data_IF_861010659786
#
_entry.id   IF_861010659786
#
_cell.length_a   1.000
_cell.length_b   1.000
_cell.length_c   1.000
_cell.angle_alpha   90.00
_cell.angle_beta   90.00
_cell.angle_gamma   90.00
#
_symmetry.space_group_name_H-M   'P 1'
#
loop_
_entity.id
_entity.type
_entity.pdbx_description
1 polymer ?
#
# COMPACT_ATOMS: atom_id res chain seq x y z
N UNK A 1 -0.18 12.56 3.95
CA UNK A 1 -0.38 11.18 3.38
C UNK A 1 -1.09 10.32 3.79
N UNK A 2 -1.40 10.25 3.19
CA UNK A 2 -2.96 9.47 3.32
C UNK A 2 -2.66 7.95 2.84
N UNK A 3 -2.65 6.87 3.43
CA UNK A 3 -2.27 5.21 3.36
C UNK A 3 -1.65 5.27 2.32
N UNK A 4 -0.37 5.70 2.94
CA UNK A 4 0.99 5.41 1.88
C UNK A 4 1.59 6.52 2.17
N UNK A 5 3.53 5.88 2.24
CA UNK A 5 4.36 6.81 2.39
C UNK A 5 5.89 5.82 1.87
N UNK A 6 7.11 6.43 1.83
CA UNK A 6 8.15 6.23 0.76
C UNK A 6 8.68 4.65 1.70
N UNK A 7 8.02 4.37 2.75
CA UNK A 7 8.59 2.80 2.92
C UNK A 7 7.67 1.76 2.83
N UNK A 8 6.48 1.97 2.25
CA UNK A 8 5.85 1.10 2.23
C UNK A 8 5.99 -0.03 0.98
N UNK A 9 6.00 0.67 -0.71
CA UNK A 9 6.56 -0.14 -0.90
C UNK A 9 8.06 -1.23 -1.46
N UNK A 10 8.03 -2.37 -2.35
CA UNK A 10 8.93 -2.83 -2.57
C UNK A 10 10.24 -2.36 -2.98
N UNK A 11 10.71 -1.26 -2.35
CA UNK A 11 11.99 -0.82 -3.16
C UNK A 11 13.67 -2.16 -3.33
N UNK A 12 13.97 -1.92 -4.48
CA UNK A 12 14.68 -2.92 -5.60
C UNK A 12 15.48 -2.11 -6.65
N UNK A 13 16.58 -2.46 -6.71
CA UNK A 13 17.53 -1.92 -7.74
C UNK A 13 17.45 -2.17 -9.28
N UNK A 14 18.53 -1.52 -9.68
CA UNK A 14 18.07 -2.24 -11.09
C UNK A 14 18.55 -3.28 -11.55
N UNK A 15 18.98 -4.41 -11.04
CA UNK A 15 19.29 -5.97 -11.07
C UNK A 15 18.30 -6.40 -10.52
N UNK A 16 17.56 -6.10 -10.02
CA UNK A 16 15.68 -6.66 -10.03
C UNK A 16 15.04 -6.68 -10.79
N UNK A 17 15.07 -5.22 -11.56
CA UNK A 17 14.35 -4.84 -12.28
C UNK A 17 14.43 -5.40 -13.82
N UNK A 18 15.63 -5.44 -13.90
CA UNK A 18 16.30 -5.72 -15.97
C UNK A 18 16.08 -7.39 -16.35
N UNK A 19 15.40 -8.42 -15.48
CA UNK A 19 14.89 -9.40 -16.14
C UNK A 19 13.44 -9.18 -16.87
N UNK A 20 12.69 -7.71 -16.29
CA UNK A 20 11.51 -7.68 -16.39
C UNK A 20 11.49 -6.68 -17.39
N UNK A 21 12.97 -5.79 -17.59
CA UNK A 21 13.39 -5.28 -18.74
C UNK A 21 13.52 -6.18 -20.19
N UNK A 22 14.17 -6.89 -19.72
CA UNK A 22 14.87 -7.74 -20.80
C UNK A 22 13.36 -8.94 -21.09
N UNK A 23 12.68 -8.92 -20.67
CA UNK A 23 11.05 -9.91 -20.95
C UNK A 23 10.50 -8.70 -22.01
N UNK A 24 10.06 -7.65 -21.49
CA UNK A 24 9.27 -6.57 -22.81
C UNK A 24 10.52 -6.44 -23.78
N UNK A 25 11.79 -6.83 -23.86
CA UNK A 25 12.55 -6.28 -25.04
C UNK A 25 12.90 -8.11 -25.68
N UNK A 26 12.29 -8.97 -25.16
CA UNK A 26 11.80 -10.23 -26.16
C UNK A 26 10.77 -10.33 -26.92
N UNK A 27 10.02 -9.87 -25.92
CA UNK A 27 8.71 -9.82 -26.11
C UNK A 27 7.96 -9.28 -27.53
N UNK A 28 8.95 -7.76 -27.28
CA UNK A 28 8.28 -6.80 -28.20
C UNK A 28 9.29 -7.11 -29.54
N UNK A 29 10.17 -7.91 -29.83
CA UNK A 29 11.04 -8.90 -30.91
C UNK A 29 12.24 -7.55 -31.09
N UNK A 30 12.98 -6.85 -29.49
CA UNK A 30 13.69 -5.99 -29.83
C UNK A 30 14.92 -6.43 -29.47
N UNK A 31 15.47 -7.57 -29.46
CA UNK A 31 16.23 -8.52 -29.05
C UNK A 31 17.46 -8.59 -29.53
N UNK A 32 17.44 -8.22 -31.13
CA UNK A 32 18.70 -8.21 -32.12
C UNK A 32 19.09 -7.10 -32.68
N UNK A 33 19.06 -5.98 -31.45
CA UNK A 33 19.48 -4.32 -32.01
C UNK A 33 20.25 -4.18 -30.84
N UNK A 34 21.16 -2.97 -31.42
CA UNK A 34 22.14 -2.88 -30.28
C UNK A 34 21.22 -1.74 -29.09
N UNK A 35 20.80 -1.16 -29.80
CA UNK A 35 19.56 -0.26 -28.44
C UNK A 35 18.12 -0.31 -28.50
N UNK A 36 17.98 -1.61 -27.57
CA UNK A 36 16.68 -2.00 -27.23
C UNK A 36 15.71 -1.24 -26.85
N UNK A 37 16.06 -0.22 -26.29
CA UNK A 37 15.26 1.19 -25.89
C UNK A 37 14.57 1.72 -26.67
N UNK A 38 15.76 2.34 -27.91
CA UNK A 38 15.52 3.06 -28.91
C UNK A 38 14.07 2.13 -29.90
N UNK A 39 14.78 0.83 -29.85
CA UNK A 39 13.77 -0.13 -30.71
C UNK A 39 12.63 0.13 -30.10
N UNK A 40 12.10 -0.23 -28.48
CA UNK A 40 10.66 -0.24 -27.60
C UNK A 40 10.00 1.12 -27.91
N UNK A 41 10.99 2.46 -28.18
CA UNK A 41 10.40 3.31 -28.32
C UNK A 41 9.92 4.22 -29.69
N UNK A 42 10.28 2.90 -30.77
CA UNK A 42 9.81 3.32 -32.42
C UNK A 42 8.54 2.29 -32.17
N UNK A 43 8.43 1.20 -31.79
CA UNK A 43 7.43 0.67 -31.48
C UNK A 43 5.58 1.65 -30.93
N UNK A 44 5.03 1.10 -31.95
CA UNK A 44 3.07 1.30 -31.17
C UNK A 44 2.93 1.49 -30.06
N UNK A 45 2.31 2.70 -29.27
CA UNK A 45 2.16 2.36 -28.06
C UNK A 45 1.57 0.78 -27.61
N UNK A 46 0.32 0.64 -27.92
CA UNK A 46 -0.41 -0.85 -27.73
C UNK A 46 0.90 -1.91 -27.90
N UNK A 47 1.55 -2.01 -29.06
CA UNK A 47 2.80 -2.78 -28.79
C UNK A 47 3.32 -2.72 -27.72
N UNK A 48 3.56 -1.75 -27.19
CA UNK A 48 4.09 -1.84 -25.98
C UNK A 48 3.88 -2.19 -25.09
N UNK A 49 2.30 -1.67 -24.43
CA UNK A 49 1.33 -1.89 -23.52
C UNK A 49 1.17 -2.85 -24.03
N UNK A 50 0.83 -4.09 -25.22
CA UNK A 50 0.52 -5.33 -24.06
C UNK A 50 1.60 -6.25 -24.05
N UNK A 51 2.86 -5.81 -24.46
CA UNK A 51 4.24 -6.76 -24.20
C UNK A 51 4.23 -6.20 -22.78
N UNK A 52 4.69 -4.70 -22.33
CA UNK A 52 4.42 -4.74 -20.90
C UNK A 52 3.74 -5.08 -19.81
N UNK A 53 2.28 -5.16 -19.65
CA UNK A 53 1.30 -5.82 -19.20
C UNK A 53 1.36 -6.97 -19.28
N UNK A 54 1.99 -7.70 -18.03
CA UNK A 54 2.36 -8.81 -18.03
C UNK A 54 2.20 -9.73 -16.71
N UNK A 55 1.47 -8.76 -15.53
CA UNK A 55 0.91 -8.57 -14.73
C UNK A 55 1.95 -8.36 -13.23
N UNK A 56 3.26 -7.95 -13.83
CA UNK A 56 4.18 -7.80 -13.05
C UNK A 56 4.03 -5.98 -12.70
N UNK A 57 4.16 -5.45 -11.36
CA UNK A 57 4.07 -4.36 -10.97
C UNK A 57 5.50 -3.51 -11.22
N UNK A 58 5.61 -2.15 -11.59
CA UNK A 58 7.07 -1.95 -11.66
C UNK A 58 6.86 -0.73 -10.29
N UNK A 59 7.82 -0.90 -9.38
CA UNK A 59 8.16 0.61 -8.56
C UNK A 59 8.86 0.94 -8.54
N UNK A 60 9.31 2.15 -7.99
CA UNK A 60 10.31 3.20 -7.42
C UNK A 60 11.79 2.41 -7.45
N UNK A 61 12.58 2.47 -8.28
CA UNK A 61 14.16 2.05 -8.47
C UNK A 61 14.68 2.71 -7.15
N UNK A 62 15.80 1.99 -6.71
CA UNK A 62 17.08 2.11 -5.96
C UNK A 62 18.42 2.88 -7.12
N UNK A 63 18.54 3.83 -8.08
CA UNK A 63 18.92 4.24 -8.81
C UNK A 63 20.09 4.67 -8.33
N UNK A 64 20.72 4.64 -7.05
CA UNK A 64 22.27 5.81 -6.59
C UNK A 64 22.39 7.42 -6.83
N UNK A 65 20.86 7.92 -7.05
CA UNK A 65 21.11 9.30 -7.50
C UNK A 65 19.68 9.87 -6.71
N UNK A 66 18.51 9.83 -7.54
CA UNK A 66 17.18 10.10 -6.85
C UNK A 66 16.94 9.25 -5.57
N UNK A 67 16.64 8.28 -5.83
CA UNK A 67 16.59 7.45 -4.64
C UNK A 67 17.72 6.56 -3.86
N UNK A 68 18.71 7.44 -3.50
CA UNK A 68 20.20 6.69 -3.82
C UNK A 68 20.73 5.00 -2.15
N UNK A 69 19.15 5.24 -1.59
CA UNK A 69 19.32 4.50 -0.52
C UNK A 69 17.79 3.81 -0.12
N UNK A 70 17.70 2.36 0.77
CA UNK A 70 16.13 2.20 1.55
C UNK A 70 15.76 2.93 1.92
N UNK A 71 14.40 3.51 1.91
CA UNK A 71 13.89 4.51 2.96
C UNK A 71 13.81 4.59 4.07
N UNK A 72 13.65 3.72 4.72
CA UNK A 72 13.86 3.02 6.02
C UNK A 72 14.92 3.55 6.87
N UNK A 73 15.97 3.67 5.77
CA UNK A 73 17.35 4.14 6.41
C UNK A 73 17.34 5.21 6.28
N UNK A 74 17.29 6.38 5.32
CA UNK A 74 16.87 7.57 5.24
C UNK A 74 16.14 8.02 6.92
N UNK A 75 15.00 7.18 7.31
CA UNK A 75 13.91 7.81 8.14
C UNK A 75 14.75 7.62 9.55
N UNK A 76 15.97 6.63 9.66
CA UNK A 76 16.11 6.25 10.67
C UNK A 76 17.52 6.84 10.98
N UNK A 77 18.22 7.92 9.83
CA UNK A 77 19.24 8.24 9.76
C UNK A 77 18.98 10.14 9.90
N UNK A 78 17.60 10.44 9.81
CA UNK A 78 17.10 11.72 10.04
C UNK A 78 17.17 12.31 8.87
N UNK A 79 17.41 11.80 7.39
CA UNK A 79 17.74 12.29 6.27
C UNK A 79 16.36 12.36 5.37
N UNK A 80 15.61 13.25 5.75
CA UNK A 80 14.17 13.47 5.14
C UNK A 80 14.03 15.40 5.35
N UNK A 81 13.09 15.38 4.61
CA UNK A 81 12.17 17.17 4.87
C UNK A 81 11.69 16.96 6.09
N UNK A 82 12.30 17.99 7.03
CA UNK A 82 11.94 18.43 7.73
C UNK A 82 11.02 19.44 8.33
N UNK A 83 9.67 18.93 7.88
CA UNK A 83 8.20 19.74 7.71
C UNK A 83 7.45 19.37 8.51
N UNK A 84 6.59 19.97 9.60
CA UNK A 84 5.29 18.98 9.68
C UNK A 84 4.30 18.05 8.73
N UNK A 85 4.02 17.67 9.63
CA UNK A 85 3.40 16.06 8.78
C UNK A 85 1.88 16.00 9.41
N UNK A 86 0.83 15.44 8.54
CA UNK A 86 -0.36 14.80 8.49
C UNK A 86 -0.32 13.62 8.01
N UNK A 87 -0.77 12.39 8.43
CA UNK A 87 -0.30 11.22 8.05
C UNK A 87 -1.24 10.18 8.51
N UNK A 88 -2.02 8.89 7.76
CA UNK A 88 -2.66 8.25 8.59
C UNK A 88 -2.83 6.95 7.69
N UNK A 89 -3.83 5.86 8.47
CA UNK A 89 -3.92 4.99 7.54
C UNK A 89 -5.74 4.27 7.91
N UNK A 90 -6.02 3.42 7.24
CA UNK A 90 -7.08 2.83 7.32
C UNK A 90 -7.16 1.51 7.93
N UNK A 91 -8.01 1.25 9.48
CA UNK A 91 -8.18 0.15 10.35
C UNK A 91 -7.79 -1.26 9.02
N UNK A 92 -8.28 -1.72 8.07
CA UNK A 92 -8.29 -2.93 7.32
C UNK A 92 -8.00 -2.92 6.36
N UNK A 93 -6.04 -1.95 6.07
CA UNK A 93 -5.62 -1.65 4.75
C UNK A 93 -5.00 -3.26 4.40
N UNK A 94 -5.59 -4.12 5.22
CA UNK A 94 -4.43 -5.41 5.15
C UNK A 94 -5.38 -6.16 3.65
N UNK A 95 -6.87 -5.67 3.52
CA UNK A 95 -7.83 -6.37 2.91
C UNK A 95 -7.52 -6.29 1.19
N UNK A 96 -6.61 -4.87 1.27
CA UNK A 96 -6.32 -4.36 0.15
C UNK A 96 -4.91 -4.87 -0.41
N UNK A 97 -4.27 -4.97 0.36
CA UNK A 97 -2.77 -5.61 -0.15
C UNK A 97 -2.13 -6.84 0.62
N UNK A 98 -2.98 -7.33 1.37
CA UNK A 98 -2.74 -9.15 1.09
C UNK A 98 -3.21 -9.82 0.09
N UNK A 99 -3.53 -10.97 0.42
CA UNK A 99 -3.46 -12.11 -0.66
C UNK A 99 -4.51 -13.22 -0.41
N UNK A 100 -5.46 -13.43 -1.60
CA UNK A 100 -6.12 -14.71 -0.99
C UNK A 100 -5.84 -16.15 -1.63
N UNK A 101 -6.53 -17.41 -0.84
CA UNK A 101 -6.22 -18.53 -1.05
C UNK A 101 -4.95 -18.40 -0.04
N UNK A 102 -4.78 -17.84 1.14
CA UNK A 102 -3.90 -18.26 1.94
C UNK A 102 -4.56 -19.44 3.20
N UNK A 103 -4.24 -20.60 2.87
CA UNK A 103 -4.56 -21.87 4.04
C UNK A 103 -3.24 -22.09 4.90
N UNK A 104 -2.16 -22.10 4.74
CA UNK A 104 -1.00 -22.27 5.65
C UNK A 104 -0.15 -22.03 5.50
N UNK A 105 1.01 -22.07 6.81
CA UNK A 105 1.81 -20.99 7.65
C UNK A 105 3.48 -20.64 6.24
N UNK A 106 2.97 -21.99 5.33
CA UNK A 106 4.56 -21.63 4.13
C UNK A 106 4.06 -20.65 3.47
N UNK A 107 3.11 -20.25 2.91
CA UNK A 107 2.33 -19.14 1.94
C UNK A 107 2.90 -17.93 1.90
N UNK A 108 3.57 -17.92 3.40
CA UNK A 108 3.92 -16.10 3.81
C UNK A 108 5.61 -15.92 2.95
N UNK A 109 5.96 -17.11 2.86
CA UNK A 109 7.29 -17.27 2.48
C UNK A 109 7.40 -16.64 0.78
N UNK A 110 6.36 -16.87 0.68
CA UNK A 110 5.97 -17.10 -1.43
C UNK A 110 6.02 -15.35 -1.52
N UNK A 111 4.81 -14.85 -0.89
CA UNK A 111 4.51 -13.66 -0.80
C UNK A 111 4.93 -12.14 -0.88
N UNK A 112 5.79 -12.38 0.38
CA UNK A 112 7.17 -11.39 0.47
C UNK A 112 8.02 -11.60 0.49
N UNK A 113 8.09 -12.96 -0.34
CA UNK A 113 10.15 -13.01 -1.00
C UNK A 113 10.90 -13.51 0.05
N UNK A 114 10.49 -14.27 1.39
CA UNK A 114 11.06 -14.27 2.38
C UNK A 114 11.64 -15.63 2.93
N UNK A 115 13.05 -15.40 3.32
CA UNK A 115 14.07 -17.37 3.60
C UNK A 115 12.71 -17.35 4.64
N UNK A 116 12.46 -18.70 4.89
CA UNK A 116 11.64 -19.63 5.75
C UNK A 116 12.07 -18.94 7.69
N UNK A 117 12.85 -18.69 7.95
CA UNK A 117 13.22 -18.34 9.47
C UNK A 117 12.83 -16.59 9.22
N UNK A 118 12.50 -15.98 8.23
CA UNK A 118 11.90 -14.89 8.52
C UNK A 118 10.56 -14.87 8.52
N UNK A 119 9.94 -15.40 7.80
CA UNK A 119 8.44 -15.69 7.47
C UNK A 119 7.79 -16.51 8.54
N UNK A 120 8.93 -17.78 9.60
CA UNK A 120 8.63 -17.97 10.69
C UNK A 120 8.53 -16.95 12.07
N UNK A 121 9.92 -16.15 11.62
CA UNK A 121 9.90 -15.11 13.10
C UNK A 121 8.25 -14.11 12.78
N UNK A 122 7.97 -13.48 11.46
CA UNK A 122 6.72 -12.76 11.32
C UNK A 122 5.77 -13.28 11.74
N UNK A 123 5.75 -14.44 11.59
CA UNK A 123 4.20 -15.74 12.13
C UNK A 123 4.25 -15.61 13.29
N UNK A 124 5.36 -15.65 13.86
CA UNK A 124 5.14 -15.68 15.54
C UNK A 124 4.77 -14.73 16.26
N UNK A 125 4.44 -13.09 15.37
CA UNK A 125 3.95 -11.79 16.01
C UNK A 125 2.61 -11.88 15.69
N UNK A 126 1.88 -12.72 14.74
CA UNK A 126 0.39 -12.69 13.93
C UNK A 126 0.19 -14.12 14.95
N UNK A 127 -0.90 -14.43 16.28
CA UNK A 127 -1.25 -15.49 15.89
C UNK A 127 -2.21 -16.02 15.02
N UNK A 128 -2.47 -17.46 14.82
CA UNK A 128 -3.44 -18.32 14.11
C UNK A 128 -4.92 -17.77 15.26
N UNK A 129 -5.37 -17.12 15.54
CA UNK A 129 -7.08 -16.61 15.51
C UNK A 129 -7.60 -15.53 14.91
N UNK A 130 -8.57 -15.72 14.50
CA UNK A 130 -9.04 -14.87 13.72
C UNK A 130 -9.83 -13.71 14.45
N UNK A 131 -10.06 -13.94 15.73
CA UNK A 131 -10.34 -12.73 16.45
C UNK A 131 -9.33 -11.23 16.56
N UNK A 132 -8.35 -11.51 16.58
CA UNK A 132 -6.84 -11.32 16.23
C UNK A 132 -6.87 -10.32 15.10
N UNK A 133 -7.45 -10.86 14.15
CA UNK A 133 -6.81 -10.60 12.24
C UNK A 133 -7.59 -9.47 11.68
N UNK A 134 -7.54 -9.15 10.68
CA UNK A 134 -7.39 -7.81 9.83
C UNK A 134 -8.88 -9.13 8.83
N UNK A 135 -10.34 -8.40 8.31
CA UNK A 135 -10.62 -7.41 9.28
C UNK A 135 -11.24 -7.85 10.69
N UNK A 136 -10.47 -6.19 11.60
CA UNK A 136 -10.49 -6.20 12.55
C UNK A 136 -11.89 -6.09 13.12
N UNK A 137 -12.28 -6.29 14.41
CA UNK A 137 -13.55 -6.12 14.76
C UNK A 137 -14.44 -7.35 14.88
N UNK A 138 -14.28 -8.39 13.62
CA UNK A 138 -15.33 -9.11 13.12
C UNK A 138 -15.27 -10.64 14.04
N UNK A 139 -14.67 -10.37 15.26
CA UNK A 139 -15.03 -11.56 15.89
C UNK A 139 -14.01 -12.93 15.19
N UNK A 140 -14.73 -13.84 15.60
CA UNK A 140 -14.51 -15.29 15.05
C UNK A 140 -15.70 -15.53 13.50
N UNK A 141 -15.87 -14.54 12.80
CA UNK A 141 -16.04 -14.67 11.47
C UNK A 141 -14.70 -14.80 10.25
N UNK A 142 -14.86 -15.26 9.60
CA UNK A 142 -14.44 -15.88 8.66
C UNK A 142 -14.46 -16.09 7.23
N UNK A 143 -13.44 -16.08 6.15
CA UNK A 143 -14.10 -16.19 5.31
C UNK A 143 -13.32 -17.40 3.92
N UNK A 144 -13.99 -18.44 4.49
CA UNK A 144 -12.44 -19.55 3.89
C UNK A 144 -12.54 -19.88 2.29
N UNK A 145 -13.31 -19.01 1.62
CA UNK A 145 -13.07 -18.94 0.22
C UNK A 145 -11.81 -17.95 -0.26
N UNK A 146 -11.76 -17.22 1.15
CA UNK A 146 -10.31 -16.36 0.22
C UNK A 146 -9.11 -16.82 1.09
N UNK A 147 -9.24 -18.24 1.92
CA UNK A 147 -8.02 -18.75 2.80
C UNK A 147 -8.46 -18.95 4.14
N UNK A 148 -7.99 -20.01 4.89
CA UNK A 148 -8.42 -20.34 6.38
C UNK A 148 -7.59 -19.49 7.08
N UNK A 149 -6.34 -18.87 6.72
CA UNK A 149 -5.23 -17.83 7.58
C UNK A 149 -5.27 -16.51 6.85
N UNK A 150 -7.13 -16.03 6.16
CA UNK A 150 -7.03 -14.84 5.28
C UNK A 150 -6.69 -13.76 6.23
N UNK A 151 -7.44 -13.56 7.29
CA UNK A 151 -7.57 -12.64 8.19
C UNK A 151 -5.77 -12.76 9.17
N UNK A 152 -5.18 -13.18 9.05
CA UNK A 152 -3.79 -13.24 9.60
C UNK A 152 -3.07 -12.49 8.23
N UNK A 153 -3.17 -13.20 7.04
CA UNK A 153 -2.23 -12.57 6.12
C UNK A 153 -2.69 -11.13 5.68
N UNK A 154 -3.62 -10.63 5.63
CA UNK A 154 -4.38 -9.46 5.65
C UNK A 154 -3.71 -8.11 7.28
N UNK A 155 -3.67 -8.90 8.43
CA UNK A 155 -2.89 -8.18 9.31
C UNK A 155 -1.47 -8.00 8.75
N UNK A 156 -0.78 -8.60 8.69
CA UNK A 156 0.90 -9.01 8.38
C UNK A 156 0.88 -8.22 7.22
N UNK A 157 -0.17 -8.49 5.91
CA UNK A 157 0.10 -7.35 4.59
C UNK A 157 0.00 -5.97 5.15
N UNK A 158 -0.99 -6.02 5.53
CA UNK A 158 -1.79 -4.50 5.88
C UNK A 158 -0.40 -3.52 7.06
N UNK A 159 -0.12 -4.33 7.78
CA UNK A 159 1.16 -3.64 8.87
C UNK A 159 2.38 -3.50 7.77
N UNK A 160 2.93 -4.57 6.70
CA UNK A 160 3.98 -4.12 6.40
C UNK A 160 3.83 -3.13 5.23
N UNK A 161 2.56 -3.12 4.51
CA UNK A 161 2.84 -2.04 3.32
C UNK A 161 2.51 -0.56 3.75
N UNK A 162 1.31 -0.61 4.78
CA UNK A 162 0.63 0.74 5.58
C UNK A 162 1.45 0.94 6.79
N UNK A 163 0.39 0.73 7.60
CA UNK A 163 0.78 0.71 9.94
C UNK A 163 1.66 1.32 9.93
N UNK A 164 2.80 -0.13 9.93
CA UNK A 164 4.25 -0.07 10.27
C UNK A 164 5.21 1.48 9.31
N UNK A 165 4.99 1.32 7.88
CA UNK A 165 5.38 2.10 7.49
C UNK A 165 4.93 3.94 8.01
N UNK A 166 3.86 4.16 8.29
CA UNK A 166 3.11 5.67 8.90
C UNK A 166 3.43 5.17 9.97
N UNK A 167 3.60 4.57 10.92
CA UNK A 167 4.02 4.53 12.46
C UNK A 167 5.64 5.07 12.36
N UNK A 168 6.34 4.36 11.75
CA UNK A 168 7.89 4.93 11.54
C UNK A 168 8.07 6.35 11.14
N UNK A 169 7.69 6.87 10.27
CA UNK A 169 7.36 8.01 9.20
C UNK A 169 7.13 8.68 10.81
N UNK A 170 5.97 8.65 11.45
CA UNK A 170 5.51 9.36 12.43
C UNK A 170 6.36 9.90 13.61
N UNK A 171 7.04 8.66 13.64
CA UNK A 171 7.82 8.50 15.44
C UNK A 171 9.39 9.22 14.76
N UNK A 172 9.65 8.97 13.60
CA UNK A 172 11.14 9.59 13.04
C UNK A 172 11.05 10.84 13.03
N UNK A 173 10.03 11.53 12.54
CA UNK A 173 9.62 12.74 12.52
C UNK A 173 9.14 13.78 13.47
N UNK A 174 8.47 13.08 14.86
CA UNK A 174 8.00 13.41 15.83
C UNK A 174 9.54 14.50 16.79
N UNK A 175 11.20 13.79 16.53
CA UNK A 175 11.83 14.43 16.81
C UNK A 175 12.33 15.35 16.28
N UNK A 176 11.85 16.35 15.49
CA UNK A 176 11.94 17.43 14.90
C UNK A 176 10.61 18.28 14.17
N UNK A 177 9.64 17.76 14.10
CA UNK A 177 8.30 18.16 14.00
C UNK A 177 7.48 17.92 14.44
N UNK A 178 6.00 19.18 14.24
CA UNK A 178 4.73 18.50 14.70
C UNK A 178 4.27 17.13 14.00
N UNK A 179 3.71 16.32 14.12
CA UNK A 179 3.38 15.35 13.42
C UNK A 179 1.83 14.90 14.06
N UNK A 180 0.79 15.32 13.18
CA UNK A 180 -0.84 14.41 12.98
C UNK A 180 -0.31 13.60 12.50
N UNK A 181 -1.26 12.52 13.37
CA UNK A 181 -1.06 10.96 12.66
C UNK A 181 -3.06 10.82 13.51
N UNK A 182 -3.55 10.72 11.87
CA UNK A 182 -4.92 9.36 12.54
C UNK A 182 -4.57 8.11 11.76
N UNK A 183 -5.95 7.91 12.50
CA UNK A 183 -6.90 6.12 11.93
C UNK A 183 -8.44 6.37 11.76
N UNK A 184 -8.38 5.95 10.47
CA UNK A 184 -9.74 5.51 9.59
C UNK A 184 -10.39 4.32 10.17
N UNK A 185 -11.40 4.72 10.67
CA UNK A 185 -12.12 3.83 11.30
C UNK A 185 -13.67 3.53 10.44
N UNK A 186 -13.86 4.00 9.81
CA UNK A 186 -15.26 3.96 9.26
C UNK A 186 -15.29 3.89 7.59
N UNK A 187 -15.69 2.80 7.39
CA UNK A 187 -15.84 2.01 5.93
C UNK A 187 -16.21 3.06 4.89
N UNK A 188 -16.16 2.77 3.63
CA UNK A 188 -16.54 3.42 2.42
C UNK A 188 -18.11 3.30 2.49
N UNK A 189 -18.37 4.12 1.50
CA UNK A 189 -20.35 3.70 1.16
C UNK A 189 -20.31 2.05 0.85
N UNK A 190 -21.42 1.71 1.70
CA UNK A 190 -21.83 0.25 1.42
C UNK A 190 -22.06 -0.14 -0.51
N UNK A 191 -21.43 -0.45 -1.17
CA UNK A 191 -21.42 -0.62 -2.60
C UNK A 191 -21.44 -2.21 -2.89
N UNK A 192 -21.76 -3.15 -1.99
CA UNK A 192 -21.93 -4.63 -1.88
C UNK A 192 -20.50 -5.34 -2.23
N UNK A 193 -19.57 -5.10 -2.58
CA UNK A 193 -18.22 -6.05 -2.53
C UNK A 193 -17.21 -5.24 -1.39
N UNK A 194 -17.70 -4.32 -1.00
CA UNK A 194 -16.34 -3.28 -0.05
C UNK A 194 -16.53 -3.91 1.75
N UNK A 195 -16.10 -4.80 1.67
CA UNK A 195 -15.81 -5.56 3.61
C UNK A 195 -15.00 -4.19 4.09
N UNK A 196 -15.15 -3.78 5.38
CA UNK A 196 -14.22 -3.74 6.38
C UNK A 196 -13.87 -1.91 6.24
N UNK A 197 -12.56 -1.39 6.43
CA UNK A 197 -12.52 0.05 6.50
C UNK A 197 -11.00 -0.52 5.72
N UNK A 198 -11.06 -0.47 4.41
CA UNK A 198 -10.40 -1.00 3.62
C UNK A 198 -9.40 0.03 3.22
N UNK A 199 -8.62 -0.04 2.35
CA UNK A 199 -7.54 0.90 1.47
C UNK A 199 -8.36 2.48 0.62
N UNK A 200 -8.04 3.64 0.69
CA UNK A 200 -9.04 4.92 0.45
C UNK A 200 -10.26 5.00 0.62
N UNK A 201 -10.68 4.19 1.81
CA UNK A 201 -12.01 4.12 2.73
C UNK A 201 -12.33 5.79 3.20
N UNK A 202 -11.15 6.54 3.74
CA UNK A 202 -11.22 7.95 3.67
C UNK A 202 -11.38 8.91 3.06
N UNK A 203 -11.00 8.89 1.91
CA UNK A 203 -11.36 9.47 0.36
C UNK A 203 -12.54 10.27 0.63
N UNK A 204 -13.86 10.13 0.44
CA UNK A 204 -14.85 10.73 -0.04
C UNK A 204 -15.20 11.82 1.18
N UNK A 205 -14.74 11.85 2.87
CA UNK A 205 -14.84 12.27 3.29
C UNK A 205 -13.25 13.37 3.47
N UNK A 206 -12.34 13.23 3.01
CA UNK A 206 -11.23 14.23 2.94
C UNK A 206 -11.68 15.54 2.02
N UNK A 207 -12.49 14.98 0.66
CA UNK A 207 -12.96 15.70 -0.29
C UNK A 207 -13.87 16.52 -0.29
N UNK A 208 -15.01 15.81 1.12
CA UNK A 208 -16.21 15.83 1.27
C UNK A 208 -17.21 16.76 0.24
N UNK A 209 -17.14 15.80 -0.59
CA UNK A 209 -17.95 16.17 -2.43
C UNK A 209 -18.97 14.81 -2.03
N UNK A 210 -19.96 15.50 -1.87
CA UNK A 210 -21.40 14.83 -2.05
C UNK A 210 -21.85 14.45 -3.27
N UNK A 211 -21.64 15.08 -4.71
CA UNK A 211 -21.73 14.66 -5.63
C UNK A 211 -20.84 13.60 -6.31
N UNK A 212 -19.86 13.23 -5.34
CA UNK A 212 -18.81 12.01 -6.52
C UNK A 212 -19.25 10.45 -6.83
N UNK A 213 -19.02 10.04 -7.83
CA UNK A 213 -19.67 8.70 -7.98
C UNK A 213 -18.29 7.86 -8.13
N UNK A 214 -17.09 8.07 -8.00
CA UNK A 214 -16.07 7.28 -7.59
C UNK A 214 -16.04 6.66 -6.54
N UNK A 215 -15.77 7.62 -5.49
CA UNK A 215 -15.45 7.19 -4.24
C UNK A 215 -16.99 8.03 -4.15
N UNK A 216 -18.07 7.34 -3.37
CA UNK A 216 -19.53 7.97 -3.12
C UNK A 216 -19.17 8.41 -1.29
N UNK A 217 -19.44 9.50 -0.87
CA UNK A 217 -19.13 10.00 0.54
C UNK A 217 -20.88 9.48 1.13
N UNK A 218 -21.78 9.57 0.19
CA UNK A 218 -23.24 9.10 0.45
C UNK A 218 -24.08 10.12 1.05
N UNK A 219 -25.63 9.62 1.03
CA UNK A 219 -26.04 10.55 1.52
C UNK A 219 -26.71 11.00 3.42
N UNK A 220 -26.05 9.95 3.94
CA UNK A 220 -26.14 9.63 5.10
C UNK A 220 -25.41 11.44 6.03
N UNK A 221 -26.33 11.95 6.56
CA UNK A 221 -26.05 13.30 7.83
C UNK A 221 -25.02 13.15 8.50
N UNK A 222 -24.98 11.70 9.12
CA UNK A 222 -23.33 12.08 9.94
C UNK A 222 -22.49 11.66 9.07
N UNK A 223 -22.42 11.21 8.32
CA UNK A 223 -21.03 10.71 6.95
C UNK A 223 -20.79 12.11 6.90
N UNK A 224 -22.20 13.24 6.29
CA UNK A 224 -21.90 14.11 5.25
C UNK A 224 -21.06 15.02 6.91
N UNK A 225 -21.65 14.94 7.67
CA UNK A 225 -20.83 15.98 8.69
C UNK A 225 -19.25 15.14 9.29
N UNK A 226 -19.23 13.93 8.84
CA UNK A 226 -17.62 13.75 9.43
C UNK A 226 -16.89 14.40 7.95
N UNK A 227 -17.57 14.13 6.71
CA UNK A 227 -16.80 14.54 5.83
C UNK A 227 -16.04 15.74 5.76
N UNK A 228 -17.67 17.22 6.71
CA UNK A 228 -17.32 18.18 6.88
C UNK A 228 -15.79 18.48 7.79
N UNK A 229 -15.79 17.57 8.75
CA UNK A 229 -15.19 17.60 9.83
C UNK A 229 -13.28 17.52 9.09
N UNK A 230 -14.01 16.10 8.50
CA UNK A 230 -12.32 15.96 7.87
C UNK A 230 -11.70 16.49 7.19
N UNK A 231 -12.61 16.86 6.25
CA UNK A 231 -12.31 18.51 5.03
C UNK A 231 -11.93 19.57 5.90
N UNK A 232 -12.19 19.90 6.89
CA UNK A 232 -11.58 21.33 7.63
C UNK A 232 -10.40 21.11 7.95
N UNK A 233 -10.07 19.58 8.44
CA UNK A 233 -9.09 19.30 9.63
C UNK A 233 -7.72 19.65 8.56
N UNK A 234 -7.88 18.65 7.12
CA UNK A 234 -7.03 18.70 6.38
C UNK A 234 -6.64 20.53 5.56
N UNK A 235 -7.78 21.26 5.61
CA UNK A 235 -7.49 22.50 5.38
C UNK A 235 -6.82 22.90 6.10
N UNK A 236 -6.97 23.23 7.15
CA UNK A 236 -6.32 23.42 8.66
C UNK A 236 -4.97 23.37 8.58
N UNK A 237 -4.64 22.42 8.54
CA UNK A 237 -3.18 21.64 8.47
C UNK A 237 -2.20 22.18 7.36
N UNK A 238 -3.29 22.56 5.86
CA UNK A 238 -2.59 23.15 4.99
C UNK A 238 -2.48 24.45 5.04
N UNK A 239 -3.66 25.39 5.49
CA UNK A 239 -3.44 27.10 5.60
C UNK A 239 -2.94 27.50 7.22
N UNK A 240 -2.24 26.63 8.33
CA UNK A 240 -1.72 27.29 9.30
C UNK A 240 -0.66 26.41 9.71
#
# INVERSE_FOLDING_TARGET
MESGNAVGPPYNGTKWHQPMYDRVVQRAGCTNVTNTHQCLRDLPYETVYNTAYDGLAWFATIDDIFISQYPQISYTEGKFAKVPVLLGTNTDEGTSFGTTGTDTDEESSKRWVLTRAQATNILSHYPSNPVLGCPYGWGNITWPALGLQYKRYESIAGDLAMVAPRRMLAHSMAAFQNVYSYRRDVAALNTTTTIAVQHFAEVPFVFANPVQNITALGPDPARLELGQLAARMWTSFVTD
#
